data_IF_377724652571
#
_entry.id   IF_377724652571
#
_cell.length_a   1.000
_cell.length_b   1.000
_cell.length_c   1.000
_cell.angle_alpha   90.00
_cell.angle_beta   90.00
_cell.angle_gamma   90.00
#
_symmetry.space_group_name_H-M   'P 1'
#
loop_
_entity.id
_entity.type
_entity.pdbx_description
1 polymer ?
#
# COMPACT_ATOMS: atom_id res chain seq x y z
N UNK A 1 -13.61 -33.76 2.68
CA UNK A 1 -12.67 -32.19 2.73
C UNK A 1 -13.45 -31.45 3.52
N UNK A 2 -13.08 -31.79 5.04
CA UNK A 2 -13.31 -30.32 5.46
C UNK A 2 -12.79 -28.65 4.96
N UNK A 3 -13.72 -28.31 4.88
CA UNK A 3 -13.55 -26.67 4.12
C UNK A 3 -12.98 -26.11 5.59
N UNK A 4 -11.90 -24.77 5.31
CA UNK A 4 -11.46 -24.34 6.59
C UNK A 4 -12.82 -23.53 6.86
N UNK A 5 -12.88 -23.39 8.19
CA UNK A 5 -13.57 -22.60 8.96
C UNK A 5 -13.52 -21.40 8.46
N UNK A 6 -14.98 -21.10 7.95
CA UNK A 6 -15.34 -19.89 7.62
C UNK A 6 -15.46 -18.50 8.50
N UNK A 7 -14.62 -17.64 9.12
CA UNK A 7 -13.92 -17.16 10.45
C UNK A 7 -12.65 -16.58 10.39
N UNK A 8 -12.41 -15.61 11.82
CA UNK A 8 -11.33 -14.97 11.98
C UNK A 8 -10.45 -15.75 12.21
N UNK A 9 -9.12 -16.37 11.51
CA UNK A 9 -7.86 -17.14 12.01
C UNK A 9 -7.37 -16.33 12.95
N UNK A 10 -7.16 -17.07 13.85
CA UNK A 10 -6.55 -16.49 15.16
C UNK A 10 -5.27 -17.39 15.63
N UNK A 11 -4.23 -17.12 16.15
CA UNK A 11 -2.88 -17.90 16.61
C UNK A 11 -3.68 -19.18 17.45
N UNK A 12 -4.38 -19.19 18.12
CA UNK A 12 -4.92 -20.24 19.01
C UNK A 12 -5.28 -21.34 17.90
N UNK A 13 -6.64 -21.12 17.00
CA UNK A 13 -7.10 -21.60 15.63
C UNK A 13 -6.03 -22.30 15.32
N UNK A 14 -4.87 -21.52 14.72
CA UNK A 14 -4.01 -22.38 13.91
C UNK A 14 -2.92 -23.03 14.42
N UNK A 15 -2.87 -23.35 15.84
CA UNK A 15 -2.28 -24.00 16.71
C UNK A 15 -2.50 -25.40 16.07
N UNK A 16 -4.23 -25.51 16.17
CA UNK A 16 -4.82 -26.97 16.10
C UNK A 16 -4.21 -27.37 14.53
N UNK A 17 -4.69 -26.63 13.18
CA UNK A 17 -4.81 -26.20 12.01
C UNK A 17 -3.57 -25.99 12.04
N UNK A 18 -2.21 -26.18 11.58
CA UNK A 18 -1.00 -25.13 11.57
C UNK A 18 -1.14 -24.76 9.67
N UNK A 19 -0.28 -23.47 9.52
CA UNK A 19 -0.76 -22.63 8.39
C UNK A 19 0.28 -23.82 7.13
N UNK A 20 -0.78 -24.51 5.93
CA UNK A 20 0.15 -24.80 5.02
C UNK A 20 0.33 -23.98 4.39
N UNK A 21 1.89 -23.94 3.94
CA UNK A 21 2.52 -23.05 2.78
C UNK A 21 2.95 -23.65 1.55
N UNK A 22 2.73 -23.25 0.79
CA UNK A 22 3.17 -23.83 -0.49
C UNK A 22 4.78 -23.48 -0.84
N UNK A 23 5.06 -24.75 -1.94
CA UNK A 23 6.62 -24.69 -2.55
C UNK A 23 6.38 -24.44 -3.99
N UNK A 24 6.84 -23.37 -4.75
CA UNK A 24 7.08 -23.10 -5.75
C UNK A 24 8.00 -22.39 -6.28
N UNK A 25 8.83 -23.06 -8.11
CA UNK A 25 9.71 -22.37 -7.92
C UNK A 25 9.98 -20.50 -8.02
N UNK A 26 11.35 -20.31 -7.37
CA UNK A 26 11.73 -18.90 -7.20
C UNK A 26 11.26 -18.24 -8.18
N UNK A 27 11.29 -18.20 -9.54
CA UNK A 27 11.19 -17.06 -10.49
C UNK A 27 9.39 -17.36 -10.56
N UNK A 28 9.23 -18.32 -10.21
CA UNK A 28 7.13 -17.94 -10.01
C UNK A 28 6.80 -16.91 -9.03
N UNK A 29 7.45 -17.49 -7.92
CA UNK A 29 7.59 -16.32 -6.94
C UNK A 29 7.63 -15.02 -7.15
N UNK A 30 8.51 -14.95 -7.64
CA UNK A 30 9.65 -13.42 -8.11
C UNK A 30 8.22 -12.47 -9.03
N UNK A 31 7.97 -13.46 -9.83
CA UNK A 31 6.71 -13.62 -10.94
C UNK A 31 5.27 -13.24 -10.09
N UNK A 32 4.75 -13.68 -9.35
CA UNK A 32 3.74 -13.30 -8.41
C UNK A 32 3.90 -12.12 -8.08
N UNK A 33 5.19 -11.54 -7.27
CA UNK A 33 5.16 -10.56 -6.41
C UNK A 33 5.44 -9.16 -7.22
N UNK A 34 5.52 -9.63 -8.41
CA UNK A 34 5.71 -8.32 -9.45
C UNK A 34 4.17 -8.14 -10.05
N UNK A 35 3.15 -9.11 -10.09
CA UNK A 35 1.50 -8.76 -10.29
C UNK A 35 1.28 -8.04 -9.13
N UNK A 36 1.88 -8.45 -7.86
CA UNK A 36 1.41 -7.80 -6.16
C UNK A 36 1.66 -6.22 -6.90
N UNK A 37 2.71 -6.09 -7.24
CA UNK A 37 3.42 -4.62 -6.97
C UNK A 37 2.22 -4.04 -8.12
N UNK A 38 2.31 -4.13 -9.36
CA UNK A 38 1.30 -3.96 -10.12
C UNK A 38 -0.02 -3.92 -9.55
N UNK A 39 -0.85 -4.64 -8.44
CA UNK A 39 -1.73 -4.52 -8.07
C UNK A 39 -1.97 -2.73 -7.15
N UNK A 40 -0.76 -2.87 -6.00
CA UNK A 40 -0.42 -1.70 -5.77
C UNK A 40 -0.47 -0.67 -6.54
N UNK A 41 0.23 -0.25 -7.37
CA UNK A 41 0.36 0.78 -8.34
C UNK A 41 -0.88 1.05 -8.68
N UNK A 42 -1.80 0.05 -9.42
CA UNK A 42 -3.45 0.26 -10.00
C UNK A 42 -3.86 1.31 -8.56
N UNK A 43 -4.01 0.66 -7.58
CA UNK A 43 -4.62 1.03 -6.65
C UNK A 43 -4.21 2.96 -6.16
N UNK A 44 -2.72 2.35 -5.72
CA UNK A 44 -2.46 3.98 -5.63
C UNK A 44 -2.47 5.03 -6.20
N UNK A 45 -2.46 4.49 -7.75
CA UNK A 45 -3.15 5.53 -8.57
C UNK A 45 -4.42 6.18 -8.97
N UNK A 46 -4.97 4.52 -8.68
CA UNK A 46 -6.59 5.30 -8.64
C UNK A 46 -7.11 5.97 -7.16
N UNK A 47 -5.91 5.84 -5.91
CA UNK A 47 -6.73 6.80 -5.15
C UNK A 47 -5.75 8.28 -5.48
N UNK A 48 -5.12 8.30 -6.23
CA UNK A 48 -4.58 9.40 -6.66
C UNK A 48 -5.71 10.05 -7.68
N UNK A 49 -6.02 9.91 -8.19
CA UNK A 49 -7.07 10.34 -9.78
C UNK A 49 -8.45 10.67 -8.88
N UNK A 50 -8.76 10.43 -7.65
CA UNK A 50 -9.90 10.71 -6.97
C UNK A 50 -9.78 11.95 -6.28
N UNK A 51 -8.39 12.32 -6.23
CA UNK A 51 -8.05 13.28 -5.51
C UNK A 51 -8.28 14.87 -6.17
N UNK A 52 -8.07 14.65 -7.05
CA UNK A 52 -7.95 15.84 -8.43
C UNK A 52 -9.36 16.26 -8.47
N UNK A 53 -10.85 16.18 -8.25
CA UNK A 53 -11.87 16.35 -8.20
C UNK A 53 -12.76 16.66 -7.17
N UNK A 54 -12.11 16.93 -5.88
CA UNK A 54 -12.94 17.47 -4.65
C UNK A 54 -11.44 18.56 -4.47
N UNK A 55 -11.75 20.05 -4.63
CA UNK A 55 -11.93 21.02 -4.27
C UNK A 55 -12.41 21.27 -2.69
N UNK A 56 -11.90 21.85 -1.96
CA UNK A 56 -12.29 22.62 -0.70
C UNK A 56 -13.32 21.89 -0.29
N UNK A 57 -13.44 20.92 0.71
CA UNK A 57 -14.43 20.87 1.54
C UNK A 57 -13.07 20.49 3.35
N UNK A 58 -13.35 21.13 3.49
CA UNK A 58 -12.83 21.03 5.15
C UNK A 58 -13.96 19.94 5.79
N UNK A 59 -13.00 19.34 6.19
CA UNK A 59 -13.95 17.77 7.03
C UNK A 59 -14.07 17.87 8.69
N UNK A 60 -14.54 18.41 8.77
CA UNK A 60 -15.06 18.78 9.99
C UNK A 60 -15.61 17.87 10.99
N UNK A 61 -14.74 16.97 11.38
CA UNK A 61 -14.52 15.83 12.42
C UNK A 61 -15.57 16.64 13.43
N UNK A 62 -16.78 16.35 13.16
CA UNK A 62 -18.26 16.56 14.72
C UNK A 62 -17.30 15.34 14.92
N UNK A 63 -16.98 15.51 16.48
CA UNK A 63 -16.79 14.62 17.71
C UNK A 63 -17.54 15.19 18.39
N UNK A 64 -18.67 14.03 18.62
CA UNK A 64 -19.90 14.04 19.49
C UNK A 64 -19.67 13.13 20.46
N UNK A 65 -18.44 13.09 21.17
CA UNK A 65 -18.39 12.28 22.52
C UNK A 65 -19.22 13.59 23.80
N UNK A 66 -20.29 13.24 24.17
CA UNK A 66 -21.08 14.12 25.32
C UNK A 66 -20.44 13.64 26.72
N UNK A 67 -19.82 13.68 26.73
CA UNK A 67 -19.43 13.17 28.64
C UNK A 67 -18.57 13.24 29.06
N UNK A 68 -18.10 14.12 29.97
CA UNK A 68 -17.32 14.13 31.58
C UNK A 68 -16.12 15.58 31.59
N UNK A 69 -17.16 16.84 32.57
CA UNK A 69 -16.24 17.30 32.51
C UNK A 69 -15.10 17.59 33.19
N UNK A 70 -13.59 18.30 33.34
CA UNK A 70 -13.54 19.25 33.59
C UNK A 70 -12.70 20.22 33.01
N UNK A 71 -13.25 21.64 33.61
CA UNK A 71 -13.12 22.84 32.99
C UNK A 71 -11.26 23.48 33.20
N UNK A 72 -10.38 22.45 31.88
CA UNK A 72 -9.20 23.03 31.80
C UNK A 72 -8.98 24.55 30.86
N UNK A 73 -9.50 25.31 31.23
CA UNK A 73 -9.38 27.09 30.89
C UNK A 73 -7.84 26.73 30.30
N UNK A 74 -7.95 26.34 29.12
CA UNK A 74 -6.75 26.17 28.43
C UNK A 74 -7.00 27.75 27.48
N UNK A 75 -6.23 28.65 28.04
CA UNK A 75 -6.65 30.29 27.34
C UNK A 75 -6.33 30.09 25.99
N UNK A 76 -7.16 29.97 25.25
CA UNK A 76 -6.99 30.44 23.82
C UNK A 76 -5.67 29.84 22.90
N UNK A 77 -5.41 28.73 23.14
CA UNK A 77 -4.06 28.43 22.90
C UNK A 77 -4.60 27.05 22.02
N UNK A 78 -4.66 26.82 20.66
CA UNK A 78 -4.89 25.63 19.47
C UNK A 78 -3.73 24.51 20.10
N UNK A 79 -4.15 23.28 19.97
CA UNK A 79 -3.84 22.02 20.24
C UNK A 79 -2.27 21.97 19.38
N UNK A 80 -2.70 23.04 18.28
CA UNK A 80 -1.10 23.14 17.10
C UNK A 80 0.03 23.83 18.24
N UNK A 81 -0.60 25.09 18.95
CA UNK A 81 0.18 25.99 19.80
C UNK A 81 1.21 25.24 20.47
N UNK A 82 0.33 24.30 21.67
CA UNK A 82 0.92 23.78 22.46
C UNK A 82 2.02 23.07 21.98
N UNK A 83 1.22 22.32 20.40
CA UNK A 83 2.83 21.15 19.97
C UNK A 83 3.87 22.33 19.60
N UNK A 84 3.35 23.28 18.64
CA UNK A 84 4.53 23.90 18.33
C UNK A 84 5.54 24.61 19.61
N UNK A 85 5.14 25.09 21.00
CA UNK A 85 5.51 25.61 21.98
C UNK A 85 6.23 24.58 22.56
N UNK A 86 6.08 23.11 22.30
CA UNK A 86 6.86 21.92 23.02
C UNK A 86 7.81 21.49 21.96
N UNK A 87 7.73 21.25 20.78
CA UNK A 87 8.31 21.50 19.86
C UNK A 87 9.98 22.48 19.51
N UNK A 88 9.07 24.00 19.86
CA UNK A 88 10.40 24.92 20.04
C UNK A 88 11.44 24.91 21.26
N UNK A 89 10.79 24.33 22.73
CA UNK A 89 11.47 23.79 23.55
C UNK A 89 12.54 22.46 23.38
N UNK A 90 12.67 21.86 22.25
CA UNK A 90 13.04 20.84 21.94
C UNK A 90 14.13 20.76 20.89
N UNK A 91 15.42 21.43 21.53
CA UNK A 91 16.28 21.78 20.43
C UNK A 91 17.67 20.12 19.63
N UNK A 92 15.92 19.96 19.07
CA UNK A 92 16.72 18.51 18.51
C UNK A 92 15.08 18.19 17.13
N UNK A 93 14.27 19.43 17.22
CA UNK A 93 13.10 19.39 16.07
C UNK A 93 13.44 20.32 15.59
N UNK A 94 14.18 20.75 14.80
CA UNK A 94 14.40 21.66 13.47
C UNK A 94 13.15 21.09 12.48
N UNK A 95 12.57 21.38 11.98
CA UNK A 95 11.22 21.47 11.13
C UNK A 95 12.14 21.58 10.02
N UNK A 96 13.30 22.31 10.31
CA UNK A 96 13.70 22.84 8.64
C UNK A 96 15.00 22.08 8.10
N UNK A 97 15.39 21.28 8.94
CA UNK A 97 16.12 19.66 7.52
C UNK A 97 15.03 19.03 7.31
N UNK A 98 14.82 20.25 5.99
CA UNK A 98 14.05 19.57 4.59
C UNK A 98 15.50 18.33 4.51
N UNK A 99 15.43 17.29 4.67
CA UNK A 99 16.15 16.04 4.16
C UNK A 99 16.64 16.66 2.50
N UNK A 100 17.82 16.89 2.74
CA UNK A 100 18.31 17.51 1.00
C UNK A 100 18.53 15.95 0.16
N UNK A 101 17.16 15.87 -0.48
CA UNK A 101 17.16 14.64 -1.48
C UNK A 101 18.19 14.57 -2.11
N UNK A 102 18.89 13.30 -1.56
CA UNK A 102 20.38 12.60 -2.51
C UNK A 102 20.28 12.84 -4.07
N UNK A 103 21.33 14.13 -4.11
CA UNK A 103 21.54 14.59 -5.62
C UNK A 103 21.62 12.89 -6.57
N UNK A 104 21.95 11.97 -6.08
CA UNK A 104 21.99 10.74 -6.78
C UNK A 104 20.72 10.16 -7.10
N UNK A 105 19.57 10.08 -6.42
CA UNK A 105 18.49 9.70 -6.44
C UNK A 105 17.72 10.00 -7.90
N UNK A 106 17.98 11.36 -7.57
CA UNK A 106 17.52 12.40 -9.28
C UNK A 106 18.07 11.74 -10.45
N UNK A 107 19.38 11.48 -10.30
CA UNK A 107 20.06 11.01 -11.31
C UNK A 107 19.74 9.15 -11.34
N UNK A 108 19.59 9.16 -10.93
CA UNK A 108 19.31 6.96 -11.16
C UNK A 108 17.98 7.14 -13.00
N UNK A 109 18.50 6.71 -13.80
CA UNK A 109 17.65 6.34 -14.47
C UNK A 109 15.87 5.62 -14.43
N UNK A 110 16.07 5.11 -13.55
CA UNK A 110 15.06 3.60 -12.61
C UNK A 110 14.16 5.03 -12.02
N UNK A 111 14.28 6.39 -11.46
CA UNK A 111 13.82 7.04 -10.76
C UNK A 111 12.95 7.24 -11.73
N UNK A 112 13.04 7.73 -12.95
CA UNK A 112 11.89 8.42 -13.68
C UNK A 112 10.73 7.66 -14.46
N UNK A 113 10.80 6.12 -13.80
CA UNK A 113 10.11 4.88 -14.62
C UNK A 113 8.71 5.45 -13.90
N UNK A 114 7.47 4.99 -15.06
CA UNK A 114 6.50 4.94 -14.83
C UNK A 114 6.65 3.58 -14.21
N UNK A 115 6.24 2.86 -13.00
CA UNK A 115 6.40 1.69 -12.87
C UNK A 115 5.72 0.51 -13.05
N UNK A 116 3.82 1.66 -13.06
CA UNK A 116 2.71 0.86 -13.66
C UNK A 116 2.69 0.16 -15.16
N UNK A 117 3.10 1.32 -15.97
CA UNK A 117 3.38 1.21 -17.63
C UNK A 117 4.59 -0.46 -17.52
N UNK A 118 5.48 -0.01 -16.70
CA UNK A 118 6.87 -0.94 -17.08
C UNK A 118 6.20 -2.66 -16.81
N UNK A 119 5.39 -2.77 -15.66
CA UNK A 119 5.09 -3.82 -15.13
C UNK A 119 3.94 -4.18 -16.17
N UNK A 120 3.39 -3.21 -16.43
CA UNK A 120 2.14 -3.66 -17.58
C UNK A 120 2.82 -4.49 -18.89
N UNK A 121 4.01 -3.79 -19.45
CA UNK A 121 4.86 -4.18 -20.75
C UNK A 121 5.28 -5.21 -20.46
N UNK A 122 5.90 -5.41 -19.43
CA UNK A 122 6.82 -6.42 -18.90
C UNK A 122 6.01 -8.06 -18.87
N UNK A 123 4.88 -7.88 -17.84
CA UNK A 123 3.94 -8.88 -17.78
C UNK A 123 3.26 -9.23 -19.29
N UNK A 124 2.82 -8.46 -20.28
CA UNK A 124 2.39 -8.57 -21.24
C UNK A 124 3.12 -9.59 -22.62
N UNK A 125 4.06 -8.79 -22.42
CA UNK A 125 5.65 -9.18 -22.82
C UNK A 125 5.72 -11.18 -22.64
N UNK A 126 6.02 -11.08 -21.28
CA UNK A 126 5.72 -12.59 -20.33
C UNK A 126 5.85 -13.42 -21.19
N UNK A 127 3.60 -12.81 -20.92
CA UNK A 127 2.47 -13.66 -21.40
C UNK A 127 2.57 -14.42 -22.73
N UNK A 128 3.88 -13.87 -23.52
CA UNK A 128 3.79 -14.29 -25.14
C UNK A 128 4.68 -15.35 -25.32
N UNK A 129 5.58 -15.33 -24.24
CA UNK A 129 6.46 -16.29 -24.09
C UNK A 129 6.59 -17.95 -24.34
N UNK A 130 6.88 -18.83 -24.94
CA UNK A 130 6.69 -19.81 -24.67
C UNK A 130 6.52 -20.55 -22.98
N UNK A 131 7.45 -19.97 -22.08
CA UNK A 131 7.62 -20.15 -20.33
C UNK A 131 6.49 -20.25 -20.01
N UNK A 132 5.78 -19.36 -20.52
CA UNK A 132 4.72 -18.61 -19.94
C UNK A 132 3.94 -19.53 -19.22
N UNK A 133 3.39 -21.04 -19.99
CA UNK A 133 3.11 -21.66 -19.25
C UNK A 133 3.38 -22.28 -18.06
N UNK A 134 4.59 -22.13 -17.59
CA UNK A 134 5.18 -22.40 -16.42
C UNK A 134 4.30 -21.88 -14.90
N UNK A 135 4.18 -20.70 -15.56
CA UNK A 135 4.04 -19.21 -14.56
C UNK A 135 2.22 -19.55 -14.36
N UNK A 136 1.54 -19.71 -15.66
CA UNK A 136 0.23 -20.02 -15.22
C UNK A 136 -0.61 -20.76 -14.64
N UNK A 137 0.19 -21.76 -14.60
CA UNK A 137 -0.14 -23.47 -13.74
C UNK A 137 -0.06 -22.48 -12.36
N UNK A 138 0.44 -21.46 -11.48
CA UNK A 138 0.08 -21.37 -10.46
C UNK A 138 -0.64 -19.98 -9.92
N UNK A 139 -1.25 -19.41 -10.76
CA UNK A 139 -2.36 -18.22 -10.50
C UNK A 139 -3.34 -18.46 -9.37
N UNK A 140 -3.53 -17.61 -8.90
CA UNK A 140 -4.98 -17.89 -7.97
C UNK A 140 -5.81 -16.70 -8.43
N UNK A 141 -7.14 -16.38 -7.65
CA UNK A 141 -7.89 -15.97 -8.50
C UNK A 141 -7.80 -14.30 -8.33
N UNK A 142 -6.94 -13.57 -7.68
CA UNK A 142 -6.56 -12.52 -7.29
C UNK A 142 -6.06 -11.91 -8.41
N UNK A 143 -4.23 -13.01 -8.60
CA UNK A 143 -3.78 -12.75 -9.63
C UNK A 143 -3.80 -12.58 -10.62
N UNK A 144 -5.17 -13.94 -11.07
CA UNK A 144 -5.53 -13.34 -12.50
C UNK A 144 -6.81 -12.36 -12.70
N UNK A 145 -7.23 -11.87 -12.00
CA UNK A 145 -8.08 -10.24 -11.77
C UNK A 145 -7.00 -9.25 -12.27
N UNK A 146 -5.95 -9.12 -11.87
CA UNK A 146 -5.19 -8.45 -11.91
C UNK A 146 -4.67 -8.09 -13.25
N UNK A 147 -4.08 -9.57 -13.73
CA UNK A 147 -3.44 -10.20 -15.29
C UNK A 147 -4.25 -9.81 -16.38
N UNK A 148 -6.38 -9.75 -16.03
CA UNK A 148 -7.46 -9.50 -17.14
C UNK A 148 -7.20 -7.80 -17.17
N UNK A 149 -6.71 -7.18 -15.89
CA UNK A 149 -7.02 -5.99 -16.31
C UNK A 149 -5.88 -5.13 -17.27
N UNK A 150 -5.05 -5.98 -17.24
CA UNK A 150 -4.10 -5.44 -18.45
C UNK A 150 -3.99 -6.25 -19.56
N UNK A 151 -5.25 -6.78 -19.81
CA UNK A 151 -5.44 -7.75 -21.20
C UNK A 151 -4.64 -8.87 -21.54
N UNK A 152 -4.30 -9.42 -20.33
CA UNK A 152 -3.78 -10.80 -20.02
C UNK A 152 -4.49 -12.27 -20.16
N UNK A 153 -4.83 -12.78 -21.28
CA UNK A 153 -5.92 -14.09 -21.00
C UNK A 153 -5.24 -15.28 -19.83
N UNK A 154 -5.96 -15.46 -18.92
CA UNK A 154 -5.50 -16.10 -17.98
C UNK A 154 -6.61 -17.13 -17.23
#
# INVERSE_FOLDING_TARGET
>A
VEQPTSGIRTRSKTANQPVQWTTIPVLVKIYKLLINELSNQIETNMCKAGKDDEDDEEDDWEDEDADGEEDIQLRGQTLSDLIDSMAAEFNGYDVDDEEEEDPDFSIDPTYQIDLQAYLTEFLQSLSQQACYSTFSSHHNDSEKHVLRTININV
#
